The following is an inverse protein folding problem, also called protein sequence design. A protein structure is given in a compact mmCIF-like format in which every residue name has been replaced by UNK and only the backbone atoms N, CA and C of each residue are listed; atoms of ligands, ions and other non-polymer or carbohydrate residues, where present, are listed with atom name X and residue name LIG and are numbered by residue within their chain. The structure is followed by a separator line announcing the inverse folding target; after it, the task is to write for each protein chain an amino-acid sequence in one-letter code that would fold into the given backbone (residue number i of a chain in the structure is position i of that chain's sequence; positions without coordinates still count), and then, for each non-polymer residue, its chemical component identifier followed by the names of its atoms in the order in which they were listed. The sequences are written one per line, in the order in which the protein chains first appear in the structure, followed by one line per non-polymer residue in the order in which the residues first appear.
data_IF_405032602604
#
_entry.id   IF_405032602604
#
_cell.length_a   1.000
_cell.length_b   1.000
_cell.length_c   1.000
_cell.angle_alpha   90.00
_cell.angle_beta   90.00
_cell.angle_gamma   90.00
#
_symmetry.space_group_name_H-M   'P 1'
#
loop_
_entity.id
_entity.type
_entity.pdbx_description
1 polymer ?
#
# COMPACT_ATOMS: atom_id res chain seq x y z
N UNK A 1 6.69 -3.26 -9.52
CA UNK A 1 7.52 -2.94 -10.51
C UNK A 1 7.90 -4.19 -11.44
N UNK A 2 8.10 -5.20 -10.80
CA UNK A 2 8.45 -6.48 -11.61
C UNK A 2 7.21 -7.82 -11.42
N UNK A 3 6.66 -8.19 -12.59
CA UNK A 3 5.78 -9.54 -12.11
C UNK A 3 5.94 -10.50 -11.88
N UNK A 4 7.11 -10.86 -11.43
CA UNK A 4 7.89 -12.01 -10.93
C UNK A 4 7.52 -12.09 -9.44
N UNK A 5 7.91 -10.92 -9.24
CA UNK A 5 8.06 -10.64 -7.72
C UNK A 5 6.68 -10.49 -7.21
N UNK A 6 6.34 -9.59 -8.00
CA UNK A 6 4.13 -9.32 -7.53
C UNK A 6 3.48 -10.47 -7.21
N UNK A 7 3.80 -11.76 -8.69
CA UNK A 7 3.09 -13.19 -8.51
C UNK A 7 3.51 -14.15 -7.38
N UNK A 8 5.09 -13.26 -7.00
CA UNK A 8 4.90 -14.58 -6.15
C UNK A 8 4.82 -14.12 -4.44
N UNK A 9 4.94 -12.66 -4.54
CA UNK A 9 4.22 -12.44 -3.27
C UNK A 9 2.90 -12.78 -3.08
N UNK A 10 2.33 -12.70 -4.17
CA UNK A 10 0.70 -13.02 -4.34
C UNK A 10 0.17 -13.98 -3.95
N UNK A 11 1.03 -14.73 -4.56
CA UNK A 11 0.77 -16.59 -4.22
C UNK A 11 0.10 -17.06 -3.06
N UNK A 12 0.65 -16.53 -2.09
CA UNK A 12 0.83 -16.81 -0.98
C UNK A 12 -0.69 -16.13 -0.02
N UNK A 13 -1.54 -17.07 0.51
CA UNK A 13 -2.96 -16.98 1.13
C UNK A 13 -3.10 -15.78 2.20
N UNK A 14 -1.88 -15.69 2.97
CA UNK A 14 -1.52 -14.88 3.88
C UNK A 14 -1.50 -13.20 3.62
N UNK A 15 -0.39 -12.86 2.38
CA UNK A 15 -0.58 -11.68 1.75
C UNK A 15 -1.83 -11.28 1.39
N UNK A 16 -2.39 -12.04 0.76
CA UNK A 16 -4.11 -11.19 0.41
C UNK A 16 -4.94 -11.46 1.20
N UNK A 17 -4.76 -11.44 2.27
CA UNK A 17 -5.82 -11.79 3.83
C UNK A 17 -5.16 -10.81 4.68
N UNK A 18 -3.98 -10.16 4.27
CA UNK A 18 -3.01 -9.11 5.17
C UNK A 18 -3.47 -7.75 4.21
N UNK A 19 -3.63 -7.79 2.45
CA UNK A 19 -3.95 -6.91 2.19
C UNK A 19 -5.51 -6.54 2.51
N UNK A 20 -6.22 -7.39 2.52
CA UNK A 20 -7.99 -7.28 2.83
C UNK A 20 -8.15 -6.78 3.66
N UNK A 21 -7.64 -7.34 5.13
CA UNK A 21 -7.87 -6.42 5.92
C UNK A 21 -6.72 -4.93 6.51
N UNK A 22 -5.76 -4.54 5.51
CA UNK A 22 -4.94 -3.26 5.53
C UNK A 22 -6.24 -2.14 4.89
N UNK A 23 -6.93 -2.65 3.82
CA UNK A 23 -7.91 -2.01 2.58
C UNK A 23 -8.47 -1.69 3.68
N UNK A 24 -9.45 -2.24 4.46
CA UNK A 24 -10.20 -2.27 5.37
C UNK A 24 -10.18 -1.32 6.72
N UNK A 25 -8.74 -1.39 7.22
CA UNK A 25 -8.48 -0.59 8.12
C UNK A 25 -8.62 1.12 7.85
N UNK A 26 -7.78 1.06 6.43
CA UNK A 26 -7.34 1.99 6.03
C UNK A 26 -9.28 3.24 5.31
N UNK A 27 -9.79 2.24 5.11
CA UNK A 27 -10.59 2.69 4.19
C UNK A 27 -12.21 2.82 5.60
N UNK A 28 -11.81 2.62 6.65
CA UNK A 28 -12.10 2.66 8.05
C UNK A 28 -12.17 4.31 8.45
N UNK A 29 -10.41 4.53 8.22
CA UNK A 29 -9.77 5.75 8.78
C UNK A 29 -10.16 7.31 7.51
N UNK A 30 -9.80 6.65 6.65
CA UNK A 30 -9.96 7.60 5.97
C UNK A 30 -11.31 9.06 6.07
N UNK A 31 -12.03 8.32 6.18
CA UNK A 31 -13.78 9.74 6.23
C UNK A 31 -13.36 10.50 7.98
N UNK A 32 -12.41 9.83 8.94
CA UNK A 32 -12.11 9.60 10.13
C UNK A 32 -11.36 11.12 9.84
N UNK A 33 -10.22 11.10 9.59
CA UNK A 33 -9.29 11.76 8.93
C UNK A 33 -9.80 12.70 8.36
N UNK A 34 -11.06 12.61 7.14
CA UNK A 34 -11.37 14.05 6.57
C UNK A 34 -12.16 14.98 7.62
N UNK A 35 -13.06 14.24 8.59
CA UNK A 35 -13.42 14.96 9.89
C UNK A 35 -13.11 15.57 10.27
N UNK A 36 -11.73 14.88 10.40
CA UNK A 36 -10.68 16.22 11.50
C UNK A 36 -10.28 17.26 10.73
N UNK A 37 -10.40 17.05 9.56
CA UNK A 37 -9.65 18.46 8.50
C UNK A 37 -8.17 18.01 8.36
N UNK A 38 -7.78 17.06 8.69
CA UNK A 38 -6.45 16.47 8.10
C UNK A 38 -6.02 16.26 6.66
N UNK A 39 -5.45 17.30 6.11
CA UNK A 39 -4.57 17.25 4.41
C UNK A 39 -4.64 16.16 4.00
N UNK A 40 -3.98 15.15 4.57
CA UNK A 40 -2.83 14.20 4.06
C UNK A 40 -2.69 13.19 5.57
N UNK A 41 -2.32 11.64 4.83
CA UNK A 41 -2.70 10.66 5.61
C UNK A 41 -1.44 10.19 5.23
N UNK A 42 -0.51 9.74 5.83
CA UNK A 42 0.72 9.37 5.06
C UNK A 42 0.92 7.54 5.87
N UNK A 43 1.00 6.85 4.90
CA UNK A 43 1.50 5.74 4.88
C UNK A 43 3.03 4.49 4.59
N UNK A 44 3.50 4.42 5.74
CA UNK A 44 4.76 3.98 5.42
C UNK A 44 4.60 2.41 6.00
N UNK A 45 5.14 1.88 4.36
CA UNK A 45 4.94 0.04 4.71
C UNK A 45 6.66 -0.38 4.58
N UNK A 46 7.05 -0.91 5.44
CA UNK A 46 8.96 -1.76 5.21
C UNK A 46 8.76 -2.99 5.21
N UNK A 47 9.75 -3.36 4.27
CA UNK A 47 10.74 -4.35 4.34
C UNK A 47 11.64 -4.98 4.95
N UNK A 48 12.20 -5.80 5.24
CA UNK A 48 14.06 -5.50 5.55
C UNK A 48 14.77 -4.84 4.76
N UNK A 49 14.81 -4.86 3.75
CA UNK A 49 15.50 -4.54 2.28
C UNK A 49 14.78 -3.56 1.60
N UNK A 50 13.15 -3.28 1.52
CA UNK A 50 12.67 -2.41 1.07
C UNK A 50 12.17 -2.74 -0.45
N UNK A 51 12.54 -3.33 -0.99
CA UNK A 51 12.33 -3.66 -2.46
C UNK A 51 11.52 -4.56 -3.28
N UNK A 52 11.25 -5.21 -2.47
CA UNK A 52 9.90 -6.59 -3.04
C UNK A 52 8.46 -6.68 -1.99
N UNK A 53 8.17 -6.79 -0.65
CA UNK A 53 7.00 -6.71 0.00
C UNK A 53 6.25 -5.50 0.02
N UNK A 54 7.23 -4.81 0.50
CA UNK A 54 6.76 -3.03 0.76
C UNK A 54 6.09 -2.85 -0.84
N UNK A 55 7.15 -2.76 -2.02
CA UNK A 55 6.75 -1.85 -3.20
C UNK A 55 5.43 -2.79 -3.55
N UNK A 56 5.28 -4.65 -3.73
CA UNK A 56 4.19 -5.04 -4.29
C UNK A 56 2.90 -4.40 -3.22
N UNK A 57 3.08 -4.27 -2.42
CA UNK A 57 1.89 -4.12 -1.36
C UNK A 57 1.72 -3.03 -1.78
N UNK A 58 2.54 -1.59 -1.05
CA UNK A 58 2.06 -0.06 -1.52
C UNK A 58 1.28 0.02 -3.36
N UNK A 59 1.58 -0.80 -4.29
CA UNK A 59 1.20 -0.67 -5.33
C UNK A 59 -0.11 -1.36 -5.37
N UNK A 60 0.09 -1.86 -4.69
CA UNK A 60 -1.50 -2.68 -4.29
C UNK A 60 -2.81 -1.74 -3.95
N UNK A 61 -2.36 -0.85 -3.15
CA UNK A 61 -2.95 -0.41 -2.16
C UNK A 61 -3.20 0.70 -3.09
N UNK A 62 -2.17 1.45 -3.68
CA UNK A 62 -2.78 2.43 -4.68
C UNK A 62 -3.49 2.31 -5.81
N UNK A 63 -3.25 1.15 -6.51
CA UNK A 63 -4.60 0.69 -7.06
C UNK A 63 -5.95 0.48 -6.16
N UNK A 64 -6.44 -0.22 -5.18
CA UNK A 64 -7.64 0.00 -4.53
C UNK A 64 -8.25 1.28 -4.60
N UNK A 65 -7.29 2.30 -3.77
CA UNK A 65 -7.55 3.61 -3.54
C UNK A 65 -7.72 4.89 -4.67
N UNK A 66 -6.98 4.54 -5.67
CA UNK A 66 -7.09 5.15 -7.14
C UNK A 66 -8.29 5.25 -7.38
N UNK A 67 -9.28 3.78 -7.53
CA UNK A 67 -10.22 3.63 -7.69
C UNK A 67 -11.50 4.45 -7.30
N UNK A 68 -11.22 5.00 -5.82
CA UNK A 68 -11.94 5.62 -4.98
C UNK A 68 -12.07 7.20 -4.68
N UNK A 69 -11.86 7.62 -5.99
CA UNK A 69 -11.59 9.38 -5.72
C UNK A 69 -10.39 9.94 -4.73
N UNK A 70 -9.73 8.83 -4.08
CA UNK A 70 -8.79 9.83 -3.39
C UNK A 70 -7.15 9.75 -4.25
N UNK A 71 -7.23 11.07 -4.27
CA UNK A 71 -5.08 11.32 -4.49
C UNK A 71 -4.18 10.61 -3.49
N UNK A 72 -3.45 9.29 -4.35
CA UNK A 72 -2.56 8.94 -3.85
C UNK A 72 -1.59 8.89 -4.58
N UNK A 73 -0.48 8.94 -3.06
CA UNK A 73 0.99 9.60 -4.10
C UNK A 73 1.80 8.24 -3.42
N UNK A 74 2.50 7.04 -4.39
CA UNK A 74 3.72 6.87 -3.50
C UNK A 74 4.89 6.90 -3.81
N UNK A 75 5.38 6.52 -2.73
CA UNK A 75 7.29 6.90 -2.29
C UNK A 75 7.83 5.39 -2.57
N UNK A 76 9.01 4.87 -3.17
CA UNK A 76 9.38 3.71 -3.08
C UNK A 76 10.98 4.34 -2.48
N UNK A 77 11.44 4.61 -1.06
CA UNK A 77 12.44 4.92 -0.33
C UNK A 77 14.02 4.34 -0.92
N UNK A 78 13.66 3.06 -1.06
CA UNK A 78 14.72 2.21 -1.26
C UNK A 78 14.79 1.08 -1.87
N UNK A 79 14.29 1.47 -3.45
CA UNK A 79 14.10 0.98 -4.77
C UNK A 79 15.43 1.33 -5.26
N UNK A 80 15.65 2.31 -5.00
CA UNK A 80 17.27 3.34 -6.29
C UNK A 80 18.52 3.32 -5.12
N UNK A 81 18.06 2.62 -3.49
CA UNK A 81 19.37 2.52 -3.28
C UNK A 81 20.52 1.75 -3.28
N UNK A 82 21.51 1.87 -4.46
CA UNK A 82 22.73 1.13 -4.02
C UNK A 82 23.25 0.94 -2.92
#
# INVERSE_FOLDING_TARGET
NDKKVEEYVLKWDETKQFLHELYKLISFLMPLYEKEGKTYLSIALGCTGGRHRSVVILNHLNRYFSEKEFQVNINHRDIDRE
#
